data_IF_260507613774
#
_entry.id   IF_260507613774
#
_cell.length_a   1.000
_cell.length_b   1.000
_cell.length_c   1.000
_cell.angle_alpha   90.00
_cell.angle_beta   90.00
_cell.angle_gamma   90.00
#
_symmetry.space_group_name_H-M   'P 1'
#
loop_
_entity.id
_entity.type
_entity.pdbx_description
1 polymer ?
#
# COMPACT_ATOMS: atom_id res chain seq x y z
N UNK A 1 40.43 4.19 37.20
CA UNK A 1 39.26 2.73 36.41
C UNK A 1 37.86 3.72 36.19
N UNK A 2 37.30 4.54 37.77
CA UNK A 2 35.87 4.55 37.28
C UNK A 2 35.44 5.62 36.31
N UNK A 3 36.41 6.02 35.87
CA UNK A 3 36.21 7.35 35.15
C UNK A 3 35.64 6.85 33.50
N UNK A 4 36.72 6.22 33.15
CA UNK A 4 36.88 5.02 31.50
C UNK A 4 35.79 4.57 31.78
N UNK A 5 34.89 4.31 33.01
CA UNK A 5 34.35 3.18 32.62
C UNK A 5 32.74 3.93 32.84
N UNK A 6 32.93 5.14 32.92
CA UNK A 6 31.60 6.27 33.20
C UNK A 6 31.54 6.43 31.73
N UNK A 7 32.63 6.84 31.24
CA UNK A 7 32.56 7.44 29.52
C UNK A 7 32.11 6.29 28.98
N UNK A 8 32.96 4.98 29.25
CA UNK A 8 32.61 3.80 27.88
C UNK A 8 31.08 3.58 28.21
N UNK A 9 30.56 3.69 29.30
CA UNK A 9 28.99 3.74 29.39
C UNK A 9 28.14 4.61 29.01
N UNK A 10 28.64 6.24 28.95
CA UNK A 10 27.53 6.91 28.04
C UNK A 10 27.96 6.74 26.82
N UNK A 11 29.07 6.51 26.03
CA UNK A 11 29.14 6.41 24.64
C UNK A 11 28.41 5.53 24.16
N UNK A 12 28.17 3.79 24.87
CA UNK A 12 27.55 3.33 24.75
C UNK A 12 26.30 3.68 24.53
N UNK A 13 26.14 3.99 25.53
CA UNK A 13 24.45 4.48 26.04
C UNK A 13 24.17 5.95 24.34
N UNK A 14 24.78 6.16 24.26
CA UNK A 14 24.53 7.64 22.98
C UNK A 14 24.06 6.47 21.32
N UNK A 15 25.34 5.56 21.82
CA UNK A 15 25.04 5.06 20.34
C UNK A 15 24.23 4.23 20.60
N UNK A 16 23.12 3.46 21.40
CA UNK A 16 22.11 2.85 21.36
C UNK A 16 21.07 3.87 20.75
N UNK A 17 21.12 5.26 21.29
CA UNK A 17 20.24 6.50 21.24
C UNK A 17 19.96 6.76 19.72
N UNK A 18 21.04 6.70 19.17
CA UNK A 18 20.90 7.10 17.71
C UNK A 18 20.83 6.07 16.65
N UNK A 19 21.24 4.52 17.18
CA UNK A 19 20.60 3.49 16.50
C UNK A 19 19.50 3.57 16.68
N UNK A 20 18.82 3.40 17.78
CA UNK A 20 17.03 3.20 17.87
C UNK A 20 16.48 4.62 17.27
N UNK A 21 17.10 6.08 17.00
CA UNK A 21 16.52 7.09 16.34
C UNK A 21 16.62 6.96 14.57
N UNK A 22 17.48 6.21 14.68
CA UNK A 22 17.57 5.55 12.82
C UNK A 22 16.72 4.91 12.41
N UNK A 23 16.38 3.35 13.54
CA UNK A 23 15.64 2.75 12.84
C UNK A 23 14.16 3.06 12.70
N UNK A 24 13.60 3.87 14.45
CA UNK A 24 12.41 4.88 13.77
C UNK A 24 12.09 5.71 12.54
N UNK A 25 13.31 6.13 12.59
CA UNK A 25 13.17 7.00 11.61
C UNK A 25 12.96 6.57 9.93
N UNK A 26 13.53 5.62 9.78
CA UNK A 26 13.65 4.23 8.78
C UNK A 26 12.61 3.39 8.47
N UNK A 27 11.81 3.35 9.56
CA UNK A 27 10.21 2.83 9.71
C UNK A 27 9.39 3.97 9.37
N UNK A 28 9.70 4.92 9.90
CA UNK A 28 8.39 5.76 9.07
C UNK A 28 8.77 6.63 7.84
N UNK A 29 9.92 6.44 7.56
CA UNK A 29 10.15 7.57 5.93
C UNK A 29 9.91 5.94 5.20
N UNK A 30 9.88 4.76 5.20
CA UNK A 30 9.57 3.46 4.06
C UNK A 30 7.63 3.39 4.44
N UNK A 31 7.38 3.88 5.61
CA UNK A 31 6.01 3.89 5.77
C UNK A 31 5.38 5.48 5.18
N UNK A 32 5.96 6.65 5.68
CA UNK A 32 5.07 7.48 4.83
C UNK A 32 5.32 7.99 3.15
N UNK A 33 6.71 7.30 2.46
CA UNK A 33 6.63 7.58 1.51
C UNK A 33 6.36 6.26 0.87
N UNK A 34 5.33 5.66 1.42
CA UNK A 34 5.78 4.36 0.82
C UNK A 34 4.39 3.90 -0.71
N UNK A 35 3.63 4.66 -1.04
CA UNK A 35 3.15 5.56 -1.96
C UNK A 35 3.88 5.69 -3.21
N UNK A 36 5.34 6.42 -3.21
CA UNK A 36 6.14 6.77 -4.02
C UNK A 36 7.26 5.07 -4.16
N UNK A 37 7.66 4.63 -3.28
CA UNK A 37 8.56 3.65 -3.54
C UNK A 37 7.48 2.36 -4.20
N UNK A 38 6.41 2.61 -3.71
CA UNK A 38 5.80 0.94 -4.47
C UNK A 38 5.54 1.20 -6.39
N UNK A 39 6.09 2.00 -6.42
CA UNK A 39 5.75 2.68 -8.10
C UNK A 39 7.34 1.99 -8.84
N UNK A 40 8.63 1.86 -8.24
CA UNK A 40 9.31 1.35 -8.30
C UNK A 40 9.52 0.00 -7.68
N UNK A 41 9.16 -0.95 -6.91
CA UNK A 41 9.04 -2.31 -6.59
C UNK A 41 8.96 -3.27 -7.47
N UNK A 42 9.72 -4.27 -7.74
CA UNK A 42 9.83 -5.21 -8.55
C UNK A 42 9.07 -6.00 -8.50
N UNK A 43 7.98 -6.50 -9.42
CA UNK A 43 6.83 -7.33 -8.88
C UNK A 43 6.87 -8.74 -9.98
N UNK A 44 6.22 -9.79 -9.66
CA UNK A 44 5.74 -10.74 -10.78
C UNK A 44 4.53 -10.33 -11.49
N UNK A 45 4.31 -10.91 -12.47
CA UNK A 45 3.13 -11.02 -13.93
C UNK A 45 1.89 -11.35 -12.78
N UNK A 46 1.08 -10.40 -12.87
CA UNK A 46 -0.59 -10.33 -12.19
C UNK A 46 -0.28 -10.03 -11.03
N UNK A 47 0.54 -9.45 -10.08
CA UNK A 47 0.17 -9.11 -9.18
C UNK A 47 0.08 -7.18 -9.13
N UNK A 48 -0.46 -6.77 -8.37
CA UNK A 48 -0.38 -4.82 -7.95
C UNK A 48 -0.17 -4.85 -6.70
N UNK A 49 1.24 -5.02 -6.37
CA UNK A 49 1.76 -3.98 -5.18
C UNK A 49 0.99 -2.65 -4.86
N UNK A 50 0.66 -1.18 -5.90
CA UNK A 50 0.39 -0.48 -5.86
C UNK A 50 -0.96 -0.61 -4.86
N UNK A 51 -1.96 -1.32 -5.46
CA UNK A 51 -3.27 -1.84 -4.81
C UNK A 51 -3.33 -1.86 -3.49
N UNK A 52 -2.16 -2.71 -3.12
CA UNK A 52 -1.92 -3.36 -1.54
C UNK A 52 -1.12 -2.25 -0.95
N UNK A 53 -0.11 -1.70 -0.90
CA UNK A 53 0.42 -0.79 -0.35
C UNK A 53 -0.58 0.29 -0.23
N UNK A 54 -1.10 1.10 -1.15
CA UNK A 54 -1.71 2.20 -0.84
C UNK A 54 -2.96 1.83 0.04
N UNK A 55 -3.78 0.58 0.18
CA UNK A 55 -4.86 0.23 1.33
C UNK A 55 -4.45 0.22 2.38
N UNK A 56 -3.11 -0.48 2.67
CA UNK A 56 -2.61 -0.99 3.76
C UNK A 56 -1.73 0.27 4.68
N UNK A 57 -1.59 1.53 3.71
CA UNK A 57 -0.68 2.68 4.02
C UNK A 57 -1.58 3.97 3.95
N UNK A 58 -2.76 3.53 4.10
CA UNK A 58 -3.91 5.04 3.69
C UNK A 58 -4.03 5.81 4.39
N UNK A 59 -3.64 5.96 5.67
CA UNK A 59 -3.16 7.21 6.70
C UNK A 59 -2.15 7.74 6.31
N UNK A 60 -1.00 7.17 5.39
CA UNK A 60 0.13 8.00 5.15
C UNK A 60 0.27 8.20 3.84
N UNK A 61 -0.76 7.97 2.82
CA UNK A 61 -1.20 8.38 1.39
C UNK A 61 -1.53 9.56 1.48
N UNK A 62 -1.08 10.61 0.56
CA UNK A 62 -1.03 11.63 0.27
C UNK A 62 -2.28 11.95 -0.84
N UNK A 63 -3.62 12.73 -0.28
CA UNK A 63 -4.95 12.65 -1.35
C UNK A 63 -4.31 13.27 -2.27
N UNK A 64 -4.70 13.07 -3.49
CA UNK A 64 -4.21 13.84 -4.94
C UNK A 64 -5.39 15.50 -5.13
N UNK A 65 -5.08 15.95 -5.32
CA UNK A 65 -6.01 17.27 -5.42
C UNK A 65 -7.86 17.38 -6.23
N UNK A 66 -7.75 16.08 -6.65
CA UNK A 66 -9.03 15.73 -7.48
C UNK A 66 -9.87 15.66 -6.32
N UNK A 67 -11.36 16.59 -6.96
CA UNK A 67 -12.51 16.38 -6.30
C UNK A 67 -13.38 15.35 -6.20
N UNK A 68 -13.00 14.10 -6.77
CA UNK A 68 -13.81 13.24 -7.15
C UNK A 68 -13.47 11.53 -6.27
N UNK A 69 -12.07 12.20 -5.73
CA UNK A 69 -11.18 10.67 -4.95
C UNK A 69 -11.64 11.05 -3.34
N UNK A 70 -11.96 10.61 -2.46
CA UNK A 70 -12.05 10.45 -1.08
C UNK A 70 -11.61 9.52 -0.08
N UNK A 71 -10.93 9.55 0.65
CA UNK A 71 -10.34 8.73 1.66
C UNK A 71 -11.34 8.86 2.77
N UNK A 72 -12.05 7.24 3.23
CA UNK A 72 -12.52 6.81 4.66
C UNK A 72 -11.39 5.79 5.22
N UNK A 73 -11.00 6.41 6.24
CA UNK A 73 -9.97 5.92 7.38
C UNK A 73 -10.45 5.19 8.58
N UNK A 74 -11.88 5.41 8.27
CA UNK A 74 -12.63 4.10 9.49
C UNK A 74 -12.33 2.47 9.01
N UNK A 75 -12.53 1.60 10.33
CA UNK A 75 -12.31 0.28 10.05
C UNK A 75 -10.77 0.23 9.37
N UNK A 76 -10.72 -0.58 8.13
CA UNK A 76 -10.25 -1.40 7.25
C UNK A 76 -9.49 0.07 6.23
N UNK A 77 -10.31 0.95 5.97
CA UNK A 77 -9.47 2.17 4.83
C UNK A 77 -10.21 1.69 3.66
N UNK A 78 -10.63 2.81 3.03
CA UNK A 78 -11.15 2.46 1.51
C UNK A 78 -10.68 4.19 0.73
N UNK A 79 -10.63 3.67 -0.79
CA UNK A 79 -10.94 4.88 -1.42
C UNK A 79 -12.01 4.44 -2.30
N UNK A 80 -12.54 6.30 -2.42
CA UNK A 80 -13.63 5.55 -2.72
C UNK A 80 -13.62 7.06 -4.50
N UNK A 81 -14.29 6.48 -5.61
CA UNK A 81 -13.98 7.49 -7.02
C UNK A 81 -15.36 7.58 -7.21
N UNK A 82 -16.11 8.72 -7.21
CA UNK A 82 -17.13 9.46 -7.70
C UNK A 82 -18.33 8.26 -6.68
N UNK A 83 -18.30 7.98 -5.63
CA UNK A 83 -19.31 7.46 -4.73
C UNK A 83 -19.39 6.15 -5.13
N UNK A 84 -18.62 5.57 -6.40
CA UNK A 84 -19.53 4.59 -7.07
C UNK A 84 -18.56 3.07 -7.11
N UNK A 85 -16.97 3.99 -7.01
CA UNK A 85 -16.56 2.84 -6.88
C UNK A 85 -15.33 3.11 -5.90
N UNK A 86 -15.36 1.64 -5.02
CA UNK A 86 -14.71 1.75 -3.82
C UNK A 86 -13.55 0.80 -3.56
N UNK A 87 -12.45 1.16 -3.46
CA UNK A 87 -11.26 0.25 -3.11
C UNK A 87 -11.47 0.58 -1.33
N UNK A 88 -11.53 -1.36 -1.14
CA UNK A 88 -11.16 -1.30 0.46
C UNK A 88 -10.70 -2.00 0.79
N UNK A 89 -9.92 -2.67 1.85
CA UNK A 89 -9.30 -3.48 2.82
C UNK A 89 -9.56 -4.46 4.15
N UNK A 90 -10.10 -5.55 3.64
CA UNK A 90 -10.46 -6.36 5.01
C UNK A 90 -9.96 -7.76 4.84
N UNK A 91 -10.28 -8.83 5.01
CA UNK A 91 -9.73 -10.04 4.98
C UNK A 91 -8.67 -9.98 3.51
N UNK A 92 -9.50 -9.38 2.70
CA UNK A 92 -8.94 -9.58 1.40
C UNK A 92 -8.47 -7.73 0.57
N UNK A 93 -8.47 -7.86 -0.21
CA UNK A 93 -8.50 -6.59 -1.43
C UNK A 93 -9.79 -6.84 -2.25
N UNK A 94 -10.80 -5.62 -1.90
CA UNK A 94 -12.20 -5.25 -3.29
C UNK A 94 -11.92 -4.11 -3.71
N UNK A 95 -12.05 -4.33 -5.35
CA UNK A 95 -12.58 -3.37 -5.69
C UNK A 95 -14.92 -3.56 -5.98
N UNK A 96 -15.17 -2.63 -5.20
CA UNK A 96 -16.76 -2.72 -5.62
C UNK A 96 -17.37 -1.57 -6.39
N UNK A 97 -18.02 -1.83 -7.41
CA UNK A 97 -18.49 -1.19 -8.39
C UNK A 97 -20.28 -1.31 -7.94
N UNK A 98 -20.12 -0.19 -7.42
CA UNK A 98 -21.72 0.53 -6.16
C UNK A 98 -22.49 0.24 -7.54
N UNK A 99 -22.62 0.59 -8.57
CA UNK A 99 -23.38 1.18 -9.80
C UNK A 99 -24.11 0.00 -10.46
N UNK A 100 -23.29 -0.82 -10.59
CA UNK A 100 -23.17 -1.86 -11.36
C UNK A 100 -23.65 -3.30 -10.29
N UNK A 101 -23.51 -3.17 -8.71
CA UNK A 101 -23.26 -4.22 -8.10
C UNK A 101 -22.21 -4.95 -8.25
N UNK A 102 -21.20 -4.78 -8.53
CA UNK A 102 -19.88 -5.55 -9.08
C UNK A 102 -18.65 -5.75 -8.32
N UNK A 103 -18.31 -6.68 -7.75
CA UNK A 103 -17.52 -7.48 -6.58
C UNK A 103 -15.82 -7.72 -7.15
N UNK A 104 -15.06 -7.22 -7.46
CA UNK A 104 -13.79 -7.73 -7.79
C UNK A 104 -12.79 -7.49 -6.79
N UNK A 105 -12.14 -9.11 -6.33
CA UNK A 105 -11.08 -9.72 -5.15
C UNK A 105 -9.88 -9.64 -5.75
N UNK A 106 -9.10 -9.46 -4.47
CA UNK A 106 -7.70 -9.38 -5.23
C UNK A 106 -7.46 -10.35 -3.72
N UNK A 107 -6.47 -10.99 -3.88
CA UNK A 107 -5.43 -11.62 -2.89
C UNK A 107 -4.11 -10.66 -1.88
N UNK A 108 -3.78 -10.93 -1.34
CA UNK A 108 -2.56 -10.53 -0.10
C UNK A 108 -1.23 -9.71 -1.32
N UNK A 109 -1.27 -10.20 -3.00
CA UNK A 109 -0.28 -9.69 -3.58
C UNK A 109 -0.91 -8.65 -5.12
N UNK A 110 -2.11 -8.58 -4.70
CA UNK A 110 -3.00 -7.66 -5.28
C UNK A 110 -3.41 -8.53 -6.98
N UNK A 111 -3.35 -9.80 -6.98
CA UNK A 111 -3.79 -10.70 -8.02
C UNK A 111 -5.09 -10.84 -7.86
N UNK A 112 -5.66 -10.96 -8.77
CA UNK A 112 -7.33 -11.14 -8.93
C UNK A 112 -7.18 -12.56 -8.56
N UNK A 113 -8.70 -12.18 -7.50
CA UNK A 113 -8.72 -13.84 -7.51
C UNK A 113 -10.37 -14.51 -7.93
N UNK A 114 -11.28 -13.46 -7.93
CA UNK A 114 -12.32 -14.00 -8.23
C UNK A 114 -13.03 -12.69 -8.18
N UNK A 115 -14.24 -12.93 -9.25
CA UNK A 115 -15.05 -11.85 -9.22
C UNK A 115 -17.05 -12.55 -8.48
N UNK A 116 -17.67 -11.50 -8.31
CA UNK A 116 -18.94 -11.91 -8.03
C UNK A 116 -20.30 -10.45 -7.80
N UNK A 117 -21.55 -10.69 -8.50
CA UNK A 117 -22.38 -9.93 -7.97
C UNK A 117 -23.43 -10.86 -6.74
N UNK A 118 -23.96 -9.58 -6.39
CA UNK A 118 -25.15 -10.07 -5.11
C UNK A 118 -25.96 -10.66 -5.93
N UNK A 119 -26.37 -10.34 -7.30
CA UNK A 119 -27.59 -11.44 -7.70
C UNK A 119 -27.55 -12.71 -7.96
N UNK A 120 -25.98 -13.18 -8.13
CA UNK A 120 -25.32 -14.70 -8.67
C UNK A 120 -24.44 -14.92 -7.47
N UNK A 121 -25.04 -15.58 -6.16
CA UNK A 121 -24.42 -16.29 -5.78
C UNK A 121 -22.71 -17.29 -6.17
N UNK A 122 -22.32 -17.20 -7.30
CA UNK A 122 -21.42 -17.71 -7.93
C UNK A 122 -20.36 -17.00 -8.00
N UNK A 123 -18.89 -17.25 -7.45
CA UNK A 123 -17.93 -17.11 -7.76
C UNK A 123 -17.16 -17.10 -9.16
N UNK A 124 -16.88 -16.17 -9.97
CA UNK A 124 -16.44 -16.18 -11.01
C UNK A 124 -14.99 -16.28 -11.41
N UNK A 125 -14.03 -16.41 -11.92
CA UNK A 125 -12.40 -16.59 -12.20
C UNK A 125 -12.07 -16.45 -13.47
N UNK A 126 -12.50 -16.16 -13.97
CA UNK A 126 -12.80 -15.68 -15.36
C UNK A 126 -11.55 -14.18 -15.71
N UNK A 127 -10.82 -14.68 -16.94
CA UNK A 127 -9.95 -13.43 -17.38
C UNK A 127 -10.32 -12.33 -17.85
N UNK A 128 -11.69 -12.38 -18.25
CA UNK A 128 -12.57 -11.18 -18.48
C UNK A 128 -12.87 -10.05 -17.47
N UNK A 129 -13.09 -10.58 -16.21
CA UNK A 129 -13.39 -10.35 -14.69
C UNK A 129 -12.11 -9.43 -14.60
N UNK A 130 -11.10 -10.20 -14.66
CA UNK A 130 -9.51 -9.62 -14.46
C UNK A 130 -9.37 -8.33 -15.18
N UNK A 131 -9.78 -7.89 -16.35
CA UNK A 131 -9.11 -7.27 -17.15
C UNK A 131 -10.20 -6.23 -16.99
N UNK A 132 -10.97 -6.16 -16.55
CA UNK A 132 -12.22 -5.29 -16.51
C UNK A 132 -11.90 -4.74 -14.90
N UNK A 133 -11.12 -5.23 -13.91
CA UNK A 133 -11.20 -4.99 -12.29
C UNK A 133 -9.76 -4.06 -12.81
N UNK A 134 -8.55 -4.31 -13.75
CA UNK A 134 -7.25 -3.78 -14.35
C UNK A 134 -7.99 -2.10 -14.82
N UNK A 135 -9.06 -1.97 -15.54
CA UNK A 135 -9.62 -0.91 -16.41
C UNK A 135 -10.11 -0.18 -15.47
N UNK A 136 -10.37 -0.84 -14.19
CA UNK A 136 -11.14 -0.21 -13.19
C UNK A 136 -10.01 0.38 -12.13
N UNK A 137 -8.69 -0.59 -11.77
CA UNK A 137 -8.04 -0.06 -10.72
C UNK A 137 -7.12 1.46 -11.79
N UNK A 138 -7.00 1.15 -13.16
CA UNK A 138 -6.15 2.14 -13.82
C UNK A 138 -7.17 3.92 -13.70
N UNK A 139 -8.54 3.80 -13.27
CA UNK A 139 -8.67 4.95 -13.01
C UNK A 139 -8.63 5.71 -11.89
N UNK A 140 -8.73 5.00 -10.81
CA UNK A 140 -8.31 4.98 -9.15
C UNK A 140 -6.67 5.41 -8.58
N UNK A 141 -5.77 4.57 -9.46
CA UNK A 141 -4.15 4.16 -8.64
C UNK A 141 -3.65 5.05 -9.24
N UNK A 142 -3.49 5.84 -10.68
CA UNK A 142 -2.83 6.58 -10.89
C UNK A 142 -2.77 8.10 -10.41
N UNK A 143 -3.63 8.57 -10.33
CA UNK A 143 -4.10 9.91 -10.20
C UNK A 143 -3.28 9.57 -7.98
N UNK A 144 -3.55 8.76 -7.54
CA UNK A 144 -3.29 8.65 -6.15
C UNK A 144 -1.70 8.45 -6.24
N UNK A 145 -0.87 7.88 -7.30
CA UNK A 145 0.28 7.85 -7.14
C UNK A 145 1.27 9.03 -7.35
N UNK A 146 0.93 9.74 -8.57
CA UNK A 146 1.28 10.68 -9.08
C UNK A 146 1.33 11.63 -8.01
N UNK A 147 0.43 11.91 -6.88
CA UNK A 147 0.02 13.10 -5.69
C UNK A 147 1.50 12.46 -4.66
N UNK A 148 1.87 11.33 -4.96
CA UNK A 148 2.92 10.82 -3.48
C UNK A 148 4.05 11.94 -3.75
N UNK A 149 4.63 12.67 -2.58
CA UNK A 149 5.83 13.20 -2.32
C UNK A 149 6.96 12.30 -2.38
N UNK A 150 8.04 12.95 -3.00
CA UNK A 150 9.39 12.19 -3.02
C UNK A 150 10.53 12.34 -2.16
N UNK A 151 10.98 11.08 -1.24
CA UNK A 151 11.63 11.06 -0.05
C UNK A 151 12.56 12.19 -0.76
N UNK A 152 13.34 13.07 0.70
CA UNK A 152 14.73 13.61 0.43
C UNK A 152 15.85 12.79 0.88
N UNK A 153 15.31 11.23 1.59
CA UNK A 153 16.38 10.58 1.38
C UNK A 153 15.71 8.62 0.86
N UNK A 154 16.29 8.65 -0.43
CA UNK A 154 15.77 7.89 -1.13
C UNK A 154 16.51 6.31 -0.52
N UNK A 155 15.04 5.26 0.12
CA UNK A 155 15.44 4.07 0.78
C UNK A 155 14.97 3.12 0.06
N UNK A 156 14.63 3.49 -1.42
CA UNK A 156 13.98 2.52 -2.18
C UNK A 156 14.73 0.85 -2.26
N UNK A 157 15.65 0.93 -1.83
CA UNK A 157 16.32 -1.02 -1.84
C UNK A 157 15.80 -1.71 -0.25
N UNK A 158 15.75 -0.31 1.08
CA UNK A 158 15.32 -1.16 1.92
C UNK A 158 13.90 -1.67 1.64
N UNK A 159 12.94 -0.38 0.59
CA UNK A 159 11.26 -0.70 0.48
C UNK A 159 11.37 -2.33 0.00
N UNK A 160 12.03 -1.98 -0.97
CA UNK A 160 12.45 -3.27 -2.16
C UNK A 160 12.25 -4.49 -1.50
N UNK A 161 13.66 -5.03 -0.36
CA UNK A 161 14.12 -5.44 0.52
C UNK A 161 12.77 -6.49 1.52
N UNK A 162 11.98 -5.07 2.37
CA UNK A 162 11.07 -5.63 2.82
C UNK A 162 9.83 -6.23 2.49
N UNK A 163 9.36 -6.33 0.39
CA UNK A 163 8.24 -5.86 0.01
C UNK A 163 8.79 -7.67 -0.91
N UNK A 164 9.61 -7.97 -1.14
CA UNK A 164 10.44 -8.49 -2.08
C UNK A 164 9.42 -10.03 -2.01
N UNK A 165 9.26 -10.55 -0.73
CA UNK A 165 8.76 -11.86 -0.91
C UNK A 165 7.02 -11.97 -1.20
N UNK A 166 6.87 -10.58 -0.82
CA UNK A 166 5.44 -10.75 -0.83
C UNK A 166 5.06 -10.55 -2.31
N UNK A 167 5.73 -10.09 -3.13
CA UNK A 167 5.21 -9.67 -4.40
C UNK A 167 6.24 -10.57 -5.86
N UNK A 168 7.07 -11.00 -5.31
CA UNK A 168 7.75 -12.06 -6.31
C UNK A 168 7.73 -13.60 -6.04
N UNK A 169 8.02 -13.70 -5.15
CA UNK A 169 7.46 -15.39 -4.43
C UNK A 169 5.83 -15.81 -4.32
#
# INVERSE_FOLDING_TARGET
MKKKLLVALILTFISLLLWGIGKLYIAYNLSHYAGYYVQQLPRKEGTNPELVIILTHLDSIERPSTNNLSYDLDGNGAVLLDKSLVLAYGTDFLLWNSTKNENYHFDMTGKFSYYYTNDIDNKKYDSQYQKEAELLLDKILPPILEAQPKPKINLQKLFNDKYYKQFNE
#
